data_IF_868870365270
#
_entry.id   IF_868870365270
#
_cell.length_a   1.000
_cell.length_b   1.000
_cell.length_c   1.000
_cell.angle_alpha   90.00
_cell.angle_beta   90.00
_cell.angle_gamma   90.00
#
_symmetry.space_group_name_H-M   'P 1'
#
loop_
_entity.id
_entity.type
_entity.pdbx_description
1 polymer ?
#
# COMPACT_ATOMS: atom_id res chain seq x y z
N UNK A 1 -14.13 17.69 15.45
CA UNK A 1 -14.04 16.90 16.88
C UNK A 1 -13.85 17.97 17.94
N UNK A 2 -14.24 19.05 17.73
CA UNK A 2 -14.72 19.99 18.71
C UNK A 2 -12.95 21.02 19.19
N UNK A 3 -11.47 20.87 18.06
CA UNK A 3 -11.30 21.59 18.30
C UNK A 3 -10.99 23.12 17.74
N UNK A 4 -10.89 23.77 18.41
CA UNK A 4 -10.43 25.22 18.02
C UNK A 4 -8.91 25.42 18.35
N UNK A 5 -8.90 26.12 17.24
CA UNK A 5 -7.28 26.58 16.80
C UNK A 5 -7.31 28.06 17.57
N UNK A 6 -6.11 28.22 18.27
CA UNK A 6 -5.56 29.61 19.18
C UNK A 6 -4.47 29.84 18.62
N UNK A 7 -4.54 31.13 18.06
CA UNK A 7 -2.71 31.34 17.56
C UNK A 7 -1.82 31.41 18.49
N UNK A 8 -0.57 30.89 18.32
CA UNK A 8 0.22 30.92 19.46
C UNK A 8 0.15 29.94 20.13
N UNK A 9 -1.11 28.97 20.11
CA UNK A 9 -1.01 27.35 21.00
C UNK A 9 0.18 26.84 20.74
N UNK A 10 0.23 25.93 21.53
CA UNK A 10 1.51 25.16 21.39
C UNK A 10 1.00 24.12 22.30
N UNK A 11 0.93 22.87 21.67
CA UNK A 11 1.02 21.11 22.06
C UNK A 11 1.49 20.48 21.39
N UNK A 12 1.63 19.28 22.56
CA UNK A 12 2.39 18.07 21.60
C UNK A 12 1.17 16.82 21.43
N UNK A 13 1.49 16.31 20.32
CA UNK A 13 0.51 15.38 19.16
C UNK A 13 -0.06 14.37 20.41
N UNK A 14 0.55 14.01 21.94
CA UNK A 14 0.06 12.55 23.07
C UNK A 14 -0.86 14.39 23.14
N UNK A 15 -0.81 15.22 23.94
CA UNK A 15 -1.71 16.02 24.92
C UNK A 15 -3.24 16.44 24.02
N UNK A 16 -2.80 16.51 22.40
CA UNK A 16 -4.05 16.89 21.10
C UNK A 16 -5.12 15.66 21.59
N UNK A 17 -3.95 14.03 21.35
CA UNK A 17 -4.68 12.94 21.12
C UNK A 17 -5.76 12.79 22.48
N UNK A 18 -5.17 12.68 23.86
CA UNK A 18 -5.83 12.92 25.36
C UNK A 18 -7.16 13.84 24.70
N UNK A 19 -7.00 14.99 24.21
CA UNK A 19 -7.92 16.13 24.76
C UNK A 19 -8.93 15.89 23.77
N UNK A 20 -8.34 15.29 22.34
CA UNK A 20 -9.49 15.02 21.52
C UNK A 20 -9.98 13.56 21.41
N UNK A 21 -9.84 12.92 22.33
CA UNK A 21 -10.54 11.64 22.68
C UNK A 21 -9.78 10.33 21.61
N UNK A 22 -8.66 10.73 20.99
CA UNK A 22 -8.16 10.00 19.99
C UNK A 22 -7.52 8.75 20.59
N UNK A 23 -7.81 7.41 20.05
CA UNK A 23 -7.63 6.07 20.46
C UNK A 23 -5.96 6.10 20.10
N UNK A 24 -4.92 5.51 20.88
CA UNK A 24 -3.79 5.18 21.15
C UNK A 24 -3.32 4.95 19.47
N UNK A 25 -4.06 3.72 19.13
CA UNK A 25 -3.68 2.90 17.79
C UNK A 25 -3.48 4.02 16.83
N UNK A 26 -4.11 5.30 16.94
CA UNK A 26 -4.66 6.21 15.92
C UNK A 26 -3.57 7.55 16.10
N UNK A 27 -2.27 7.77 16.94
CA UNK A 27 -1.55 8.33 17.41
C UNK A 27 -0.56 8.92 16.44
N UNK A 28 -0.48 7.80 15.47
CA UNK A 28 0.33 7.97 14.06
C UNK A 28 -0.07 8.85 13.36
N UNK A 29 -1.19 8.03 12.63
CA UNK A 29 -2.72 8.83 12.28
C UNK A 29 -2.53 10.41 12.28
N UNK A 30 -2.58 10.68 13.69
CA UNK A 30 -3.03 11.95 14.13
C UNK A 30 -1.95 12.72 14.20
N UNK A 31 -0.54 12.58 14.12
CA UNK A 31 0.75 13.22 13.76
C UNK A 31 0.93 13.30 12.30
N UNK A 32 0.51 12.12 11.44
CA UNK A 32 0.19 12.47 10.17
C UNK A 32 -0.46 13.81 9.69
N UNK A 33 -2.20 13.76 10.17
CA UNK A 33 -3.06 14.43 9.75
C UNK A 33 -2.34 16.34 10.36
N UNK A 34 -1.38 16.25 11.73
CA UNK A 34 -0.67 17.98 11.89
C UNK A 34 0.25 17.83 10.96
N UNK A 35 1.04 17.08 10.30
CA UNK A 35 2.35 17.59 9.50
C UNK A 35 1.78 17.72 8.14
N UNK A 36 0.46 17.51 7.59
CA UNK A 36 -0.54 17.58 6.55
C UNK A 36 -1.00 19.44 6.75
N UNK A 37 -1.05 19.31 8.35
CA UNK A 37 -1.33 20.73 8.60
C UNK A 37 -0.33 21.74 8.51
N UNK A 38 0.89 21.37 8.65
CA UNK A 38 2.01 22.35 8.62
C UNK A 38 2.76 22.45 7.29
N UNK A 39 2.20 21.64 5.88
CA UNK A 39 2.75 21.81 4.92
C UNK A 39 1.93 22.72 4.15
N UNK A 40 0.59 22.82 4.77
CA UNK A 40 -0.06 24.15 4.51
C UNK A 40 0.11 25.61 5.31
N UNK A 41 1.18 25.78 6.14
CA UNK A 41 1.46 26.63 7.39
C UNK A 41 0.38 26.91 8.50
N UNK A 42 -0.73 26.36 8.61
CA UNK A 42 -1.78 25.95 9.78
C UNK A 42 -0.71 25.70 11.32
N UNK A 43 0.16 24.73 10.83
CA UNK A 43 0.97 24.40 12.19
C UNK A 43 2.35 24.53 11.86
N UNK A 44 3.17 24.51 12.73
CA UNK A 44 4.66 24.65 12.53
C UNK A 44 4.84 23.31 13.76
N UNK A 45 6.08 22.75 13.53
CA UNK A 45 6.52 21.66 14.35
C UNK A 45 8.26 22.45 14.83
N UNK A 46 7.98 23.07 16.28
CA UNK A 46 9.44 23.42 16.49
C UNK A 46 9.31 22.56 18.03
N UNK A 47 10.88 22.91 18.89
CA UNK A 47 10.87 22.36 20.32
C UNK A 47 9.99 21.06 20.79
N UNK A 48 10.17 19.97 19.83
CA UNK A 48 8.91 19.01 20.09
C UNK A 48 7.63 19.30 20.51
N UNK A 49 6.72 20.58 20.26
CA UNK A 49 5.63 21.14 20.34
C UNK A 49 4.68 21.26 18.59
N UNK A 50 3.92 21.40 18.42
CA UNK A 50 3.35 22.12 17.28
C UNK A 50 2.75 23.29 18.00
N UNK A 51 2.48 24.18 17.23
CA UNK A 51 2.58 25.87 16.81
C UNK A 51 1.23 26.49 15.98
N UNK A 52 0.57 26.21 16.69
CA UNK A 52 -0.58 27.16 15.79
C UNK A 52 -0.16 28.28 14.94
N UNK A 53 -0.07 28.25 13.63
CA UNK A 53 -0.50 29.64 12.57
C UNK A 53 -1.04 30.09 12.64
N UNK A 54 -2.33 29.61 12.36
CA UNK A 54 -3.28 29.82 11.21
C UNK A 54 -4.46 29.07 11.67
N UNK A 55 -5.68 30.20 11.78
CA UNK A 55 -6.97 29.50 11.56
C UNK A 55 -7.45 28.98 10.32
N UNK A 56 -7.77 27.78 10.54
CA UNK A 56 -8.34 27.27 8.68
C UNK A 56 -9.58 27.70 8.73
N UNK A 57 -9.75 27.93 7.59
CA UNK A 57 -10.96 28.70 7.07
C UNK A 57 -12.17 27.39 7.08
N UNK A 58 -13.53 27.83 7.58
CA UNK A 58 -14.31 26.71 7.73
C UNK A 58 -14.74 27.04 5.85
N UNK A 59 -14.55 25.49 5.38
CA UNK A 59 -14.64 25.20 4.12
C UNK A 59 -16.18 23.78 3.76
N UNK A 60 -17.01 24.25 3.27
CA UNK A 60 -18.02 23.11 3.01
C UNK A 60 -17.13 22.08 2.03
N UNK A 61 -17.38 21.24 2.92
CA UNK A 61 -16.26 19.78 2.12
C UNK A 61 -17.57 19.46 0.96
N UNK A 62 -18.54 18.63 1.01
CA UNK A 62 -19.63 18.65 0.22
C UNK A 62 -19.92 19.57 -0.59
N UNK A 63 -19.57 20.59 -0.66
CA UNK A 63 -19.56 21.30 -2.20
C UNK A 63 -18.58 21.75 -2.78
N UNK A 64 -17.58 21.60 -1.99
CA UNK A 64 -16.01 21.22 -2.90
C UNK A 64 -16.01 20.07 -3.42
N UNK A 65 -16.40 19.00 -2.82
CA UNK A 65 -16.68 17.62 -3.66
C UNK A 65 -17.34 17.65 -4.71
N UNK A 66 -18.74 17.86 -4.97
CA UNK A 66 -19.40 18.13 -6.08
C UNK A 66 -19.10 19.13 -7.08
N UNK A 67 -17.95 20.27 -6.48
CA UNK A 67 -17.58 20.82 -8.10
C UNK A 67 -16.58 20.24 -8.34
N UNK A 68 -15.36 19.54 -7.83
CA UNK A 68 -14.64 18.91 -8.06
C UNK A 68 -15.00 17.80 -9.07
N UNK A 69 -16.01 16.92 -8.60
CA UNK A 69 -16.75 15.97 -9.15
C UNK A 69 -17.17 16.34 -10.65
N UNK A 70 -17.89 17.43 -10.74
CA UNK A 70 -18.51 18.16 -12.11
C UNK A 70 -16.96 18.62 -12.87
N UNK A 71 -15.89 18.73 -12.52
CA UNK A 71 -14.80 19.19 -13.21
C UNK A 71 -14.09 18.12 -13.70
N UNK A 72 -13.79 16.70 -12.90
CA UNK A 72 -12.69 15.58 -13.12
C UNK A 72 -13.96 14.33 -12.73
N UNK A 73 -14.75 13.99 -13.27
CA UNK A 73 -15.56 12.70 -13.62
C UNK A 73 -15.14 11.60 -13.24
N UNK A 74 -13.94 11.56 -13.58
CA UNK A 74 -13.13 10.51 -13.83
C UNK A 74 -12.15 10.34 -12.05
N UNK A 75 -12.79 11.13 -11.51
CA UNK A 75 -11.80 11.17 -9.92
C UNK A 75 -12.65 10.42 -9.15
N UNK A 76 -13.98 9.69 -9.35
CA UNK A 76 -15.72 9.24 -8.45
C UNK A 76 -14.78 8.57 -7.97
N UNK A 77 -14.33 7.78 -8.25
CA UNK A 77 -14.14 6.48 -7.03
C UNK A 77 -13.02 7.50 -5.95
N UNK A 78 -12.15 7.83 -5.80
CA UNK A 78 -11.31 8.50 -5.02
C UNK A 78 -11.91 9.67 -4.07
N UNK A 79 -12.96 10.20 -5.04
CA UNK A 79 -13.69 11.65 -4.23
C UNK A 79 -15.02 11.14 -3.42
N UNK A 80 -15.35 10.10 -3.66
CA UNK A 80 -16.26 9.30 -2.94
C UNK A 80 -15.84 8.51 -1.68
N UNK A 81 -14.67 7.87 -1.88
CA UNK A 81 -13.92 7.13 -0.72
C UNK A 81 -13.49 8.51 0.15
N UNK A 82 -12.54 9.72 -0.26
CA UNK A 82 -12.43 10.72 0.28
C UNK A 82 -13.51 11.11 1.23
N UNK A 83 -14.94 11.54 0.73
CA UNK A 83 -15.75 11.93 1.37
C UNK A 83 -15.90 11.16 2.37
N UNK A 84 -16.33 9.77 2.07
CA UNK A 84 -16.54 8.58 3.36
C UNK A 84 -15.79 8.69 4.58
N UNK A 85 -14.50 8.65 3.99
CA UNK A 85 -13.47 8.74 5.21
C UNK A 85 -13.14 9.57 5.92
N UNK A 86 -13.18 10.86 5.07
CA UNK A 86 -12.71 12.37 5.90
C UNK A 86 -14.32 12.64 6.58
N UNK A 87 -15.29 12.36 6.23
CA UNK A 87 -16.61 12.87 6.83
C UNK A 87 -16.62 12.02 8.41
N UNK A 88 -16.53 10.47 8.14
CA UNK A 88 -16.17 9.92 9.48
C UNK A 88 -14.69 9.99 10.35
N UNK A 89 -13.30 10.85 9.88
CA UNK A 89 -12.90 10.93 10.49
C UNK A 89 -12.60 10.72 11.89
N UNK A 90 -13.09 11.85 12.54
CA UNK A 90 -13.26 12.00 13.98
C UNK A 90 -13.92 10.62 14.63
N UNK A 91 -14.76 9.86 13.90
CA UNK A 91 -15.46 8.51 14.31
C UNK A 91 -14.64 7.50 14.38
N UNK A 92 -13.98 7.89 13.56
CA UNK A 92 -12.32 6.62 13.38
C UNK A 92 -11.73 6.86 14.44
N UNK A 93 -11.12 7.67 14.43
CA UNK A 93 -9.67 8.60 15.60
C UNK A 93 -10.56 8.35 16.71
N UNK A 94 -11.89 8.26 17.13
CA UNK A 94 -12.38 7.95 18.51
C UNK A 94 -12.97 6.42 18.98
N UNK A 95 -12.54 5.56 17.41
CA UNK A 95 -13.33 4.05 18.42
C UNK A 95 -14.46 3.95 18.21
N UNK A 96 -15.76 5.10 17.70
CA UNK A 96 -17.01 4.98 17.13
C UNK A 96 -17.24 4.13 16.53
N UNK A 97 -16.60 4.40 15.42
CA UNK A 97 -17.03 3.52 14.23
C UNK A 97 -15.56 2.56 13.64
N UNK A 98 -15.37 1.37 13.48
CA UNK A 98 -14.62 0.97 12.64
C UNK A 98 -14.30 1.21 11.46
N UNK A 99 -13.01 1.60 10.91
CA UNK A 99 -12.51 2.34 10.06
C UNK A 99 -12.76 1.03 8.67
N UNK A 100 -12.55 -0.09 8.79
CA UNK A 100 -13.18 -1.33 7.67
C UNK A 100 -14.56 -1.09 7.36
N UNK A 101 -15.51 -0.96 8.05
CA UNK A 101 -16.66 -0.39 7.62
C UNK A 101 -16.57 1.04 7.09
N UNK A 102 -16.01 1.43 7.02
CA UNK A 102 -15.67 3.05 6.44
C UNK A 102 -15.51 2.68 5.44
N UNK A 103 -14.36 1.84 4.77
CA UNK A 103 -13.86 1.74 3.22
C UNK A 103 -14.55 0.53 2.93
N UNK A 104 -15.31 -0.25 3.54
CA UNK A 104 -16.59 -1.36 2.59
C UNK A 104 -17.77 -1.48 3.65
N UNK A 105 -18.66 -0.24 3.54
CA UNK A 105 -19.64 -0.40 3.81
C UNK A 105 -20.50 -1.83 3.46
N UNK A 106 -21.14 -2.40 4.09
CA UNK A 106 -22.09 -3.53 4.44
C UNK A 106 -21.04 -4.49 3.70
N UNK A 107 -19.75 -4.58 3.76
CA UNK A 107 -18.54 -5.18 2.86
C UNK A 107 -18.64 -5.11 1.22
N UNK A 108 -19.41 -4.17 0.62
CA UNK A 108 -19.09 -3.45 -0.26
C UNK A 108 -17.58 -2.91 -1.02
N UNK A 109 -17.21 -3.72 -1.60
CA UNK A 109 -15.92 -3.38 -2.26
C UNK A 109 -15.66 -2.93 -3.38
N UNK A 110 -16.92 -2.08 -4.33
CA UNK A 110 -17.15 -1.60 -5.66
C UNK A 110 -16.54 -0.06 -5.33
N UNK A 111 -16.84 0.34 -4.72
CA UNK A 111 -15.42 1.71 -4.30
C UNK A 111 -14.02 1.49 -4.60
N UNK A 112 -13.64 0.75 -3.68
CA UNK A 112 -12.15 0.30 -3.22
C UNK A 112 -11.68 -0.12 -5.07
N UNK A 113 -12.76 -1.08 -5.22
CA UNK A 113 -12.28 -1.59 -6.81
C UNK A 113 -12.41 -0.73 -7.69
N UNK A 114 -13.51 -0.15 -8.00
CA UNK A 114 -12.87 1.31 -8.56
C UNK A 114 -12.14 1.97 -8.54
N UNK A 115 -11.34 2.39 -7.42
CA UNK A 115 -10.21 3.38 -7.14
C UNK A 115 -9.11 2.38 -7.68
N UNK A 116 -8.85 1.41 -7.37
CA UNK A 116 -7.72 0.13 -7.81
C UNK A 116 -7.74 -0.34 -9.08
N UNK A 117 -8.73 0.17 -9.63
CA UNK A 117 -8.57 -0.87 -11.51
C UNK A 117 -9.29 0.73 -12.28
N UNK A 118 -9.64 1.61 -12.15
CA UNK A 118 -10.64 2.07 -13.08
C UNK A 118 -10.07 3.71 -12.74
N UNK A 119 -9.25 4.28 -11.30
CA UNK A 119 -8.45 5.44 -11.65
C UNK A 119 -7.80 5.46 -12.30
N UNK A 120 -7.32 6.74 -13.22
CA UNK A 120 -6.53 6.96 -14.01
C UNK A 120 -5.34 6.68 -13.80
N UNK A 121 -4.71 6.34 -12.45
CA UNK A 121 -3.42 5.79 -11.99
C UNK A 121 -3.45 4.60 -12.08
N UNK A 122 -4.35 3.91 -11.70
CA UNK A 122 -4.80 2.70 -11.37
C UNK A 122 -4.31 1.39 -12.92
N UNK A 123 -5.21 2.09 -14.01
CA UNK A 123 -5.53 1.99 -15.24
C UNK A 123 -4.03 1.95 -15.72
N UNK A 124 -3.44 3.02 -15.81
CA UNK A 124 -1.48 3.32 -16.41
C UNK A 124 -1.08 2.07 -15.29
N UNK A 125 -0.55 2.19 -14.37
CA UNK A 125 -0.28 1.42 -13.43
C UNK A 125 -0.15 -0.50 -13.84
N UNK A 126 -1.79 -0.87 -13.92
CA UNK A 126 -1.97 -1.72 -13.69
C UNK A 126 -2.10 -2.64 -15.65
N UNK A 127 -1.44 -1.40 -16.57
CA UNK A 127 -1.62 -1.49 -18.05
C UNK A 127 -0.34 -1.99 -17.37
N UNK A 128 0.55 -1.15 -16.86
CA UNK A 128 2.21 -1.39 -17.04
C UNK A 128 2.33 -2.73 -16.61
N UNK A 129 1.97 -3.12 -15.22
CA UNK A 129 2.12 -4.40 -14.66
C UNK A 129 1.74 -5.87 -15.73
N UNK A 130 0.47 -5.38 -16.58
CA UNK A 130 -0.13 -6.55 -17.09
C UNK A 130 1.00 -6.65 -18.47
N UNK A 131 1.79 -5.82 -18.93
CA UNK A 131 2.69 -5.75 -19.83
C UNK A 131 3.72 -6.61 -19.77
N UNK A 132 4.28 -5.94 -18.37
CA UNK A 132 5.72 -6.53 -18.00
C UNK A 132 5.55 -8.15 -17.74
N UNK A 133 4.69 -8.52 -17.21
CA UNK A 133 4.18 -9.89 -17.39
C UNK A 133 3.98 -10.79 -18.12
N UNK A 134 3.59 -9.99 -19.19
CA UNK A 134 3.40 -10.50 -20.97
C UNK A 134 4.65 -10.67 -21.83
N UNK A 135 5.46 -9.79 -21.49
CA UNK A 135 6.87 -9.69 -22.06
C UNK A 135 7.70 -10.64 -21.19
N UNK A 136 7.83 -10.56 -20.05
CA UNK A 136 8.53 -11.50 -19.41
C UNK A 136 7.97 -13.09 -20.05
N UNK A 137 6.61 -13.41 -20.05
CA UNK A 137 6.24 -14.79 -20.79
C UNK A 137 6.66 -14.93 -22.50
N UNK A 138 6.89 -13.79 -22.91
CA UNK A 138 6.62 -14.20 -24.10
C UNK A 138 7.95 -15.19 -24.85
N UNK A 139 9.06 -15.35 -24.09
CA UNK A 139 10.28 -16.08 -24.78
C UNK A 139 9.63 -17.40 -24.03
N UNK A 140 8.68 -17.89 -23.05
CA UNK A 140 8.86 -19.02 -22.72
C UNK A 140 8.95 -20.30 -23.90
N UNK A 141 9.29 -21.72 -23.56
CA UNK A 141 9.24 -22.58 -24.24
C UNK A 141 7.85 -23.13 -24.57
N UNK A 142 6.97 -23.61 -25.14
CA UNK A 142 5.60 -24.24 -25.39
C UNK A 142 5.34 -25.51 -24.22
N UNK A 143 6.67 -26.14 -23.95
CA UNK A 143 6.38 -26.97 -22.90
C UNK A 143 6.33 -26.60 -21.42
N UNK A 144 6.99 -25.13 -20.95
CA UNK A 144 7.07 -25.00 -19.82
C UNK A 144 5.99 -23.98 -19.21
N UNK A 145 5.54 -24.41 -18.45
CA UNK A 145 4.36 -23.71 -17.65
C UNK A 145 4.70 -22.63 -16.74
N UNK A 146 4.25 -21.65 -16.03
CA UNK A 146 4.22 -20.55 -15.30
C UNK A 146 3.52 -20.87 -14.26
N UNK A 147 4.24 -20.19 -12.48
CA UNK A 147 3.05 -20.46 -11.85
C UNK A 147 3.35 -18.72 -11.29
N UNK A 148 2.23 -18.11 -11.49
CA UNK A 148 2.38 -16.71 -10.57
C UNK A 148 1.39 -16.89 -9.26
N UNK A 149 2.55 -15.91 -8.53
CA UNK A 149 2.02 -15.44 -6.88
C UNK A 149 1.41 -13.86 -7.32
N UNK A 150 0.23 -13.39 -6.55
CA UNK A 150 -0.13 -12.12 -6.25
C UNK A 150 -0.06 -12.29 -4.87
N UNK A 151 0.28 -11.18 -4.20
CA UNK A 151 0.13 -10.92 -2.71
C UNK A 151 -0.09 -10.00 -2.38
N UNK A 152 -1.37 -10.04 -1.34
CA UNK A 152 -1.92 -8.56 -1.26
C UNK A 152 -3.30 -8.69 -2.22
N UNK A 153 -3.57 -8.99 -2.87
CA UNK A 153 -4.21 -9.06 -4.14
C UNK A 153 -5.81 -8.46 -4.35
N UNK A 154 -6.69 -8.13 -2.64
CA UNK A 154 -7.32 -7.37 -2.21
C UNK A 154 -8.29 -7.46 -2.97
N UNK A 155 -8.83 -6.25 -3.55
CA UNK A 155 -10.46 -5.99 -4.69
C UNK A 155 -9.79 -7.11 -5.70
N UNK A 156 -8.94 -7.26 -6.50
CA UNK A 156 -8.52 -8.16 -7.52
C UNK A 156 -8.07 -6.77 -8.89
N UNK A 157 -8.12 -5.77 -8.62
CA UNK A 157 -7.68 -5.16 -9.68
C UNK A 157 -6.81 -4.93 -10.36
N UNK A 158 -6.11 -5.21 -10.16
CA UNK A 158 -4.64 -5.51 -10.75
C UNK A 158 -4.48 -7.05 -11.66
N UNK A 159 -5.13 -8.15 -10.72
CA UNK A 159 -6.09 -9.27 -11.10
C UNK A 159 -6.57 -9.40 -12.62
N UNK A 160 -7.86 -8.64 -12.43
CA UNK A 160 -8.10 -8.18 -13.56
C UNK A 160 -7.70 -7.73 -15.02
N UNK A 161 -6.86 -7.29 -14.88
CA UNK A 161 -5.88 -6.48 -16.29
C UNK A 161 -4.80 -8.15 -16.39
N UNK A 162 -4.85 -8.82 -15.46
CA UNK A 162 -3.40 -9.80 -15.83
C UNK A 162 -4.21 -11.15 -16.26
N UNK A 163 -5.36 -11.66 -15.56
CA UNK A 163 -5.92 -12.85 -16.10
C UNK A 163 -6.24 -13.08 -17.49
N UNK A 164 -6.59 -11.75 -18.23
CA UNK A 164 -7.52 -12.42 -19.82
C UNK A 164 -6.22 -12.04 -20.57
N UNK A 165 -4.77 -12.28 -20.25
CA UNK A 165 -3.72 -12.24 -20.92
C UNK A 165 -2.35 -13.45 -20.40
N UNK A 166 -3.37 -14.10 -19.67
CA UNK A 166 -2.56 -15.55 -19.45
C UNK A 166 -3.34 -17.10 -20.06
N UNK A 167 -2.47 -17.83 -20.75
CA UNK A 167 -2.22 -18.96 -20.99
C UNK A 167 -2.81 -20.35 -20.23
N UNK A 168 -4.72 -20.53 -19.97
CA UNK A 168 -5.01 -21.19 -19.14
C UNK A 168 -4.76 -22.56 -19.18
N UNK A 169 -3.34 -23.29 -20.06
CA UNK A 169 -2.63 -24.46 -20.20
C UNK A 169 -1.64 -24.57 -19.76
N UNK A 170 -0.99 -23.35 -19.51
CA UNK A 170 0.58 -23.09 -19.28
C UNK A 170 0.61 -22.18 -18.15
N UNK A 171 -0.55 -22.20 -16.94
CA UNK A 171 -0.50 -21.10 -16.29
C UNK A 171 -1.03 -21.47 -15.12
N UNK A 172 -0.60 -21.52 -13.85
CA UNK A 172 -1.47 -21.53 -12.82
C UNK A 172 -1.59 -20.13 -12.28
N UNK A 173 -2.46 -19.63 -11.17
CA UNK A 173 -1.98 -18.14 -10.79
C UNK A 173 -2.87 -18.29 -9.37
N UNK A 174 -2.54 -17.89 -8.32
CA UNK A 174 -2.17 -18.21 -6.95
C UNK A 174 -2.41 -16.96 -6.60
N UNK A 175 -4.07 -16.09 -6.34
CA UNK A 175 -4.75 -14.84 -5.55
C UNK A 175 -4.55 -15.28 -4.73
N UNK A 176 -3.76 -14.15 -3.71
CA UNK A 176 -3.61 -14.22 -2.27
C UNK A 176 -4.21 -12.91 -1.33
N UNK A 177 -4.61 -13.27 -0.83
CA UNK A 177 -4.82 -11.78 0.43
C UNK A 177 -4.70 -12.35 1.93
N UNK A 178 -4.10 -11.59 2.78
CA UNK A 178 -4.54 -11.88 4.40
C UNK A 178 -5.87 -12.06 5.07
N UNK A 179 -6.60 -11.35 4.32
CA UNK A 179 -8.55 -11.18 4.15
C UNK A 179 -9.08 -12.23 3.69
N UNK A 180 -9.49 -13.10 4.40
CA UNK A 180 -10.48 -14.45 3.95
C UNK A 180 -11.72 -13.54 2.91
N UNK A 181 -12.36 -12.29 3.52
CA UNK A 181 -13.37 -11.89 2.46
C UNK A 181 -12.86 -11.66 1.41
N UNK A 182 -11.65 -11.02 0.93
CA UNK A 182 -11.08 -10.57 -0.44
C UNK A 182 -10.85 -11.75 -1.24
N UNK A 183 -10.55 -12.98 -0.96
CA UNK A 183 -10.42 -14.28 -1.75
C UNK A 183 -11.58 -14.76 -1.83
N UNK A 184 -12.86 -14.70 -0.96
CA UNK A 184 -13.95 -15.64 -1.09
C UNK A 184 -14.53 -14.16 -2.29
N UNK A 185 -14.71 -13.17 -2.17
CA UNK A 185 -15.02 -12.24 -3.48
C UNK A 185 -14.38 -12.40 -4.63
N UNK A 186 -13.39 -12.47 -4.85
CA UNK A 186 -12.11 -12.84 -5.78
C UNK A 186 -12.77 -13.97 -6.63
N UNK A 187 -13.11 -15.14 -5.81
CA UNK A 187 -13.25 -16.30 -5.99
C UNK A 187 -14.90 -16.38 -7.55
N UNK A 188 -15.91 -15.51 -6.22
CA UNK A 188 -16.87 -14.80 -7.51
C UNK A 188 -17.35 -14.24 -7.95
N UNK A 189 -15.96 -13.40 -8.20
CA UNK A 189 -15.37 -12.32 -9.02
C UNK A 189 -14.90 -12.95 -10.69
N UNK A 190 -14.16 -14.15 -10.43
CA UNK A 190 -13.29 -14.96 -11.14
C UNK A 190 -13.67 -16.33 -11.85
N UNK A 191 -14.87 -16.66 -11.80
CA UNK A 191 -15.17 -17.95 -11.93
C UNK A 191 -14.92 -18.61 -13.50
N UNK A 192 -14.82 -17.48 -14.23
CA UNK A 192 -14.51 -18.38 -16.05
C UNK A 192 -12.81 -18.46 -15.99
N UNK A 193 -12.10 -18.26 -14.92
CA UNK A 193 -10.17 -18.51 -14.75
C UNK A 193 -10.04 -19.73 -14.08
N UNK A 194 -10.51 -21.01 -14.91
CA UNK A 194 -10.36 -22.53 -14.29
C UNK A 194 -8.94 -22.64 -13.44
N UNK A 195 -7.59 -21.91 -13.65
CA UNK A 195 -6.70 -21.90 -13.60
C UNK A 195 -6.14 -20.97 -12.43
N UNK A 196 -7.55 -20.12 -11.90
CA UNK A 196 -6.75 -19.75 -10.43
C UNK A 196 -7.11 -20.34 -9.09
N UNK A 197 -6.16 -20.41 -8.13
CA UNK A 197 -6.54 -20.73 -6.69
C UNK A 197 -6.30 -19.72 -6.18
N UNK A 198 -7.11 -19.92 -4.54
CA UNK A 198 -7.28 -18.28 -4.03
C UNK A 198 -6.64 -19.35 -2.42
N UNK A 199 -5.87 -18.68 -2.14
CA UNK A 199 -5.25 -18.78 -0.37
C UNK A 199 -4.99 -17.71 0.03
N UNK A 200 -5.20 -17.83 1.56
CA UNK A 200 -4.64 -16.93 2.36
C UNK A 200 -3.17 -16.46 2.61
N UNK A 201 -2.63 -16.05 2.70
CA UNK A 201 -1.30 -15.77 2.91
C UNK A 201 -0.82 -14.20 3.55
N UNK A 202 -0.42 -14.43 4.86
CA UNK A 202 0.27 -13.32 5.34
C UNK A 202 1.61 -13.37 5.15
N UNK A 203 1.95 -12.15 4.52
CA UNK A 203 3.71 -12.36 3.89
C UNK A 203 4.52 -11.63 5.32
N UNK A 204 3.67 -11.48 6.38
CA UNK A 204 4.66 -11.10 7.79
C UNK A 204 4.98 -11.89 8.22
N UNK A 205 4.59 -13.41 7.76
CA UNK A 205 5.09 -14.85 8.30
C UNK A 205 5.38 -15.46 7.40
N UNK A 206 6.23 -16.88 7.89
CA UNK A 206 7.15 -17.41 6.72
C UNK A 206 5.92 -18.48 5.81
N UNK A 207 5.96 -17.77 4.53
CA UNK A 207 4.69 -18.69 4.05
C UNK A 207 5.39 -20.33 3.61
N UNK A 208 6.54 -20.80 3.69
CA UNK A 208 6.34 -22.47 3.84
C UNK A 208 5.45 -22.85 4.63
N UNK A 209 5.07 -22.02 6.21
CA UNK A 209 4.62 -22.90 6.85
C UNK A 209 3.04 -22.28 6.67
N UNK A 210 2.70 -21.53 5.82
CA UNK A 210 1.39 -21.34 5.53
C UNK A 210 1.26 -22.02 4.02
N UNK A 211 1.95 -23.47 3.77
CA UNK A 211 1.43 -23.87 2.27
C UNK A 211 1.97 -23.76 1.37
N UNK A 212 3.00 -22.71 1.14
CA UNK A 212 3.47 -22.13 -0.25
C UNK A 212 5.17 -22.83 -0.41
N UNK A 213 5.23 -22.84 -1.60
CA UNK A 213 6.81 -23.54 -2.13
C UNK A 213 7.66 -22.37 -1.38
N UNK A 214 9.08 -22.78 -1.16
CA UNK A 214 10.34 -22.30 -0.68
C UNK A 214 9.86 -20.90 -2.15
N UNK A 215 10.05 -19.86 -1.29
CA UNK A 215 10.22 -18.53 -1.91
C UNK A 215 11.16 -18.04 -2.49
N UNK A 216 11.79 -18.47 -3.62
CA UNK A 216 13.62 -17.76 -3.36
C UNK A 216 13.24 -16.08 -3.50
N UNK A 217 13.92 -15.65 -2.18
CA UNK A 217 13.79 -14.66 -1.02
C UNK A 217 14.96 -13.71 -1.78
N UNK A 218 15.71 -14.16 -3.04
CA UNK A 218 16.27 -13.10 -4.01
C UNK A 218 16.21 -13.58 -4.99
N UNK A 219 14.74 -12.72 -5.79
CA UNK A 219 14.89 -12.38 -6.89
C UNK A 219 15.79 -11.67 -8.11
N UNK A 220 16.68 -10.29 -6.54
CA UNK A 220 16.87 -9.15 -7.00
C UNK A 220 18.43 -9.02 -6.43
N UNK A 221 19.12 -8.31 -7.21
CA UNK A 221 20.69 -7.20 -6.14
C UNK A 221 19.91 -6.85 -4.83
N UNK A 222 20.70 -7.07 -3.52
CA UNK A 222 20.15 -6.31 -2.31
C UNK A 222 20.15 -4.76 -3.14
N UNK A 223 20.06 -4.17 -3.42
CA UNK A 223 19.82 -2.90 -3.60
C UNK A 223 18.90 -2.58 -4.22
N UNK A 224 17.52 -2.99 -4.06
CA UNK A 224 16.16 -2.54 -3.55
C UNK A 224 16.03 -2.35 -2.20
N UNK A 225 15.74 -1.22 -1.35
CA UNK A 225 15.31 -1.41 -0.32
C UNK A 225 13.99 -1.13 -0.18
N UNK A 226 13.30 -1.87 0.82
CA UNK A 226 11.71 -2.17 1.24
C UNK A 226 11.10 -0.74 1.67
N UNK A 227 9.95 -1.48 2.19
CA UNK A 227 9.05 -0.08 2.52
C UNK A 227 9.79 1.14 2.87
N UNK A 228 11.16 1.85 3.48
CA UNK A 228 11.69 2.45 3.64
C UNK A 228 12.27 3.34 2.59
N UNK A 229 11.68 4.49 2.18
CA UNK A 229 12.49 5.51 1.07
C UNK A 229 13.83 6.08 2.00
N UNK A 230 15.07 6.42 1.59
CA UNK A 230 15.85 7.23 2.13
C UNK A 230 15.78 8.46 1.81
N UNK A 231 16.20 9.63 2.46
CA UNK A 231 15.90 11.05 1.70
C UNK A 231 16.08 11.25 0.35
N UNK A 232 17.00 10.81 -0.34
CA UNK A 232 17.56 10.78 -1.35
C UNK A 232 16.98 10.11 -2.57
N UNK A 233 16.04 9.69 -2.51
CA UNK A 233 14.96 9.14 -3.64
C UNK A 233 14.03 10.03 -3.34
N UNK A 234 13.37 10.73 -2.64
CA UNK A 234 12.76 11.67 -2.47
C UNK A 234 12.85 13.13 -3.34
N UNK A 235 13.81 13.44 -3.91
CA UNK A 235 14.62 14.31 -4.52
C UNK A 235 14.96 14.14 -5.84
N UNK A 236 15.77 13.16 -6.21
CA UNK A 236 16.33 12.72 -7.81
C UNK A 236 16.10 11.15 -7.70
N UNK A 237 14.89 11.04 -8.98
CA UNK A 237 14.90 9.64 -9.71
C UNK A 237 15.96 9.48 -10.40
N UNK A 238 17.22 8.62 -10.40
CA UNK A 238 18.14 8.23 -10.86
C UNK A 238 18.17 7.20 -11.90
N UNK A 239 18.12 7.46 -13.27
CA UNK A 239 17.97 6.62 -14.22
C UNK A 239 19.14 5.78 -14.85
N UNK A 240 18.95 4.38 -14.10
CA UNK A 240 19.70 3.17 -14.76
C UNK A 240 21.19 3.35 -14.62
N UNK A 241 22.22 2.61 -13.77
CA UNK A 241 22.87 2.17 -13.68
C UNK A 241 23.25 0.43 -13.68
N UNK A 242 24.11 0.46 -14.62
CA UNK A 242 24.60 -1.16 -14.69
C UNK A 242 26.03 -1.02 -15.08
N UNK A 243 26.58 -1.59 -13.20
CA UNK A 243 28.08 -2.09 -13.34
C UNK A 243 27.82 -3.50 -12.74
N UNK A 244 29.04 -4.81 -13.74
CA UNK A 244 29.11 -5.36 -13.22
C UNK A 244 29.91 -5.63 -12.12
N UNK A 245 29.51 -6.12 -10.22
CA UNK A 245 29.90 -6.32 -9.68
C UNK A 245 30.49 -8.07 -9.19
N UNK A 246 30.77 -8.42 -8.04
CA UNK A 246 31.57 -9.57 -7.54
C UNK A 246 31.56 -9.74 -6.44
N UNK A 247 31.19 -10.72 -5.56
CA UNK A 247 31.23 -10.84 -4.40
C UNK A 247 31.63 -12.10 -3.73
N UNK A 248 32.37 -12.27 -2.34
CA UNK A 248 32.38 -13.32 -1.96
C UNK A 248 31.63 -13.16 -0.61
N UNK A 249 31.51 -14.34 0.45
CA UNK A 249 30.92 -14.77 1.34
C UNK A 249 31.98 -16.08 2.31
N UNK A 250 31.42 -16.21 3.34
CA UNK A 250 32.68 -17.14 4.28
C UNK A 250 32.07 -16.92 5.46
N UNK A 251 32.33 -18.55 6.27
CA UNK A 251 32.25 -18.22 7.91
C UNK A 251 33.29 -18.52 8.74
N UNK A 252 33.66 -18.27 9.13
CA UNK A 252 35.16 -18.55 9.97
C UNK A 252 34.19 -18.88 11.38
N UNK A 253 34.64 -20.78 11.62
CA UNK A 253 34.12 -20.87 12.84
C UNK A 253 35.37 -20.55 13.82
N UNK A 254 35.05 -19.20 14.80
CA UNK A 254 35.95 -19.20 15.77
C UNK A 254 35.74 -19.84 17.26
N UNK A 255 35.21 -21.47 17.34
CA UNK A 255 36.09 -22.27 18.12
C UNK A 255 34.89 -22.34 19.57
N UNK A 256 33.86 -22.15 19.02
CA UNK A 256 33.16 -22.01 20.83
C UNK A 256 32.78 -20.88 21.01
N UNK A 257 33.13 -19.27 20.56
CA UNK A 257 32.72 -18.45 20.66
C UNK A 257 32.29 -17.45 20.01
N UNK A 258 31.05 -18.78 18.81
CA UNK A 258 30.18 -18.09 17.82
C UNK A 258 31.17 -18.88 16.20
N UNK A 259 29.94 -18.27 15.56
CA UNK A 259 30.65 -17.93 14.04
C UNK A 259 30.70 -16.34 13.54
N UNK A 260 31.88 -16.09 12.81
CA UNK A 260 31.78 -14.87 12.23
C UNK A 260 31.76 -15.08 10.80
N UNK A 261 30.55 -15.05 10.74
CA UNK A 261 29.87 -14.34 9.37
C UNK A 261 30.44 -13.03 8.50
N UNK A 262 31.38 -13.54 7.18
CA UNK A 262 31.78 -12.27 6.74
C UNK A 262 31.15 -11.99 5.10
N UNK A 263 31.32 -10.60 4.71
CA UNK A 263 31.17 -10.61 3.67
C UNK A 263 31.87 -9.48 2.44
N UNK A 264 32.28 -9.33 1.73
CA UNK A 264 32.78 -8.40 0.56
C UNK A 264 32.07 -7.75 -0.36
N UNK A 265 32.05 -6.38 -1.01
CA UNK A 265 31.90 -6.34 -2.33
C UNK A 265 32.63 -5.74 -2.54
N UNK A 266 33.07 -6.14 -4.58
CA UNK A 266 33.63 -5.53 -5.14
C UNK A 266 33.09 -4.76 -6.15
N UNK A 267 32.77 -3.60 -6.87
CA UNK A 267 32.24 -3.10 -8.52
C UNK A 267 33.46 -2.67 -9.19
#
# INVERSE_FOLDING_TARGET
MGWSFKLGENFSTESLAQRLGVLPQYQQLLNLLLEMLAEVEILRYTENQWVTLQTPEQVNLQQKNQTLLAQFPSANAELTMLERCGSQLRAVLQGTIDPLQVLFPEGDFTIATQLYEQSPEAQFTNTLVQRAIATALENLPPSRGVRLLEIGAGTGGTTSHILPHLNPEQTEYIFTDIGTSFTSKAQERFPDYPFIHYQNLDIEKNPELQGFEPINEIHEPPFYYGAERPEVERRIIPSTWRENGAGGFGTFDLGGAGDLHWRMYGV
#
